data_IF_739860652828
#
_entry.id   IF_739860652828
#
_cell.length_a   1.000
_cell.length_b   1.000
_cell.length_c   1.000
_cell.angle_alpha   90.00
_cell.angle_beta   90.00
_cell.angle_gamma   90.00
#
_symmetry.space_group_name_H-M   'P 1'
#
loop_
_entity.id
_entity.type
_entity.pdbx_description
1 polymer ?
#
# COMPACT_ATOMS: atom_id res chain seq x y z
N UNK A 1 18.74 0.44 -18.77
CA UNK A 1 17.93 -0.52 -18.50
C UNK A 1 17.76 -0.51 -17.03
N UNK A 2 19.30 -0.59 -16.43
CA UNK A 2 19.47 -0.78 -15.28
C UNK A 2 19.42 0.52 -14.66
N UNK A 3 19.78 1.64 -14.82
CA UNK A 3 19.68 2.86 -14.38
C UNK A 3 17.86 2.94 -13.83
N UNK A 4 16.78 2.22 -14.36
CA UNK A 4 15.95 2.93 -13.98
C UNK A 4 15.42 1.87 -13.33
N UNK A 5 15.35 0.44 -13.23
CA UNK A 5 15.61 -0.19 -11.91
C UNK A 5 15.60 0.30 -10.57
N UNK A 6 17.18 0.83 -10.52
CA UNK A 6 17.84 0.69 -9.56
C UNK A 6 17.16 2.22 -9.41
N UNK A 7 16.51 3.40 -9.80
CA UNK A 7 15.43 3.95 -9.20
C UNK A 7 14.44 3.89 -9.25
N UNK A 8 13.70 2.57 -9.31
CA UNK A 8 12.67 2.38 -9.02
C UNK A 8 12.60 1.29 -7.54
N UNK A 9 14.09 0.53 -7.43
CA UNK A 9 14.15 0.00 -6.41
C UNK A 9 14.50 1.41 -5.10
N UNK A 10 14.65 1.98 -5.28
CA UNK A 10 14.80 3.51 -4.13
C UNK A 10 13.60 3.78 -3.95
N UNK A 11 13.32 3.79 -4.75
CA UNK A 11 11.18 4.73 -4.38
C UNK A 11 10.35 3.76 -3.73
N UNK A 12 10.77 2.30 -4.23
CA UNK A 12 9.91 1.31 -3.18
C UNK A 12 10.55 1.14 -1.91
N UNK A 13 12.05 1.06 -1.17
CA UNK A 13 12.32 1.27 -0.56
C UNK A 13 12.17 2.31 0.25
N UNK A 14 11.92 3.96 -0.32
CA UNK A 14 11.89 5.01 0.35
C UNK A 14 10.42 4.79 1.02
N UNK A 15 9.52 4.25 -0.18
CA UNK A 15 7.80 3.97 0.28
C UNK A 15 7.42 2.72 1.39
N UNK A 16 8.41 1.98 1.64
CA UNK A 16 8.39 0.94 2.54
C UNK A 16 8.43 1.42 3.91
N UNK A 17 9.90 2.26 3.89
CA UNK A 17 9.68 3.18 5.08
C UNK A 17 8.73 3.83 5.48
N UNK A 18 8.34 4.63 4.31
CA UNK A 18 7.45 5.71 4.71
C UNK A 18 5.87 5.00 5.21
N UNK A 19 5.68 3.64 4.88
CA UNK A 19 4.79 3.02 5.45
C UNK A 19 4.87 1.99 6.83
N UNK A 20 6.02 1.58 6.98
CA UNK A 20 6.46 1.00 7.93
C UNK A 20 6.22 2.29 9.22
N UNK A 21 6.44 3.42 9.14
CA UNK A 21 6.53 4.69 9.75
C UNK A 21 5.02 5.05 10.39
N UNK A 22 3.93 5.24 9.35
CA UNK A 22 2.69 4.90 9.51
C UNK A 22 2.30 3.90 10.59
N UNK A 23 2.51 2.39 10.29
CA UNK A 23 2.01 1.47 10.67
C UNK A 23 2.65 1.70 12.14
N UNK A 24 4.20 2.05 12.33
CA UNK A 24 5.05 2.17 13.67
C UNK A 24 3.36 3.48 14.26
N UNK A 25 3.46 4.64 14.06
CA UNK A 25 2.61 5.42 14.44
C UNK A 25 1.17 5.43 14.79
N UNK A 26 0.68 4.33 13.86
CA UNK A 26 -0.76 3.88 14.26
C UNK A 26 -0.77 2.91 15.61
N UNK A 27 0.40 1.87 15.52
CA UNK A 27 0.15 1.11 16.40
C UNK A 27 0.06 1.85 17.78
N UNK A 28 1.46 2.68 17.74
CA UNK A 28 1.45 3.92 19.03
C UNK A 28 0.57 4.34 19.68
N UNK A 29 -0.03 4.50 18.66
CA UNK A 29 -1.49 5.85 19.14
C UNK A 29 -3.00 4.51 19.36
N UNK A 30 -2.74 4.03 18.69
CA UNK A 30 -4.16 2.92 18.90
C UNK A 30 -3.23 1.69 20.95
N UNK A 31 -1.92 1.85 21.32
CA UNK A 31 -1.77 1.43 22.56
C UNK A 31 -1.64 2.38 23.63
N UNK A 32 -1.75 3.49 23.30
CA UNK A 32 -1.58 4.51 24.15
C UNK A 32 -2.34 5.71 24.54
N UNK A 33 -3.87 6.30 23.78
CA UNK A 33 -4.20 7.22 23.26
C UNK A 33 -5.35 7.06 22.96
N UNK A 34 -6.37 5.82 22.51
CA UNK A 34 -7.14 6.19 21.23
C UNK A 34 -7.69 4.86 21.88
N UNK A 35 -9.01 4.98 22.18
CA UNK A 35 -10.05 3.65 22.39
C UNK A 35 -10.47 3.14 20.74
N UNK A 36 -10.30 1.81 20.61
CA UNK A 36 -10.24 1.22 19.77
C UNK A 36 -11.74 1.16 19.21
N UNK A 37 -12.80 1.49 19.97
CA UNK A 37 -14.09 1.26 19.94
C UNK A 37 -14.49 2.73 19.43
N UNK A 38 -14.15 3.77 19.93
CA UNK A 38 -13.87 5.03 19.33
C UNK A 38 -13.25 4.84 17.90
N UNK A 39 -12.30 4.48 17.70
CA UNK A 39 -11.66 4.70 16.12
C UNK A 39 -12.32 3.85 15.21
N UNK A 40 -13.05 2.55 15.72
CA UNK A 40 -13.70 1.56 15.01
C UNK A 40 -14.84 2.69 14.50
N UNK A 41 -15.60 3.19 15.18
CA UNK A 41 -16.97 3.93 15.49
C UNK A 41 -16.78 4.60 14.13
N UNK A 42 -15.39 5.25 14.21
CA UNK A 42 -15.20 6.99 13.20
C UNK A 42 -14.92 6.02 11.86
N UNK A 43 -14.22 5.07 12.22
CA UNK A 43 -14.01 4.39 10.63
C UNK A 43 -15.25 4.14 9.83
N UNK A 44 -16.06 3.02 10.75
CA UNK A 44 -17.61 3.04 10.13
C UNK A 44 -18.37 3.66 9.57
N UNK A 45 -18.66 5.06 10.52
CA UNK A 45 -19.08 6.53 10.49
C UNK A 45 -18.90 7.08 9.07
N UNK A 46 -17.45 7.09 8.34
CA UNK A 46 -16.94 7.77 7.38
C UNK A 46 -17.10 7.11 6.54
N UNK A 47 -18.35 6.93 6.03
CA UNK A 47 -18.53 6.13 4.52
C UNK A 47 -17.63 6.58 2.95
N UNK A 48 -16.83 7.91 2.97
CA UNK A 48 -15.46 7.96 2.24
C UNK A 48 -14.60 7.37 2.43
N UNK A 49 -14.11 6.84 3.72
CA UNK A 49 -12.74 6.31 4.19
C UNK A 49 -13.28 4.92 4.31
N UNK A 50 -14.27 4.33 4.35
CA UNK A 50 -14.98 3.23 4.15
C UNK A 50 -14.49 2.66 2.50
N UNK A 51 -15.01 3.26 1.68
CA UNK A 51 -15.03 3.14 0.27
C UNK A 51 -13.83 3.10 -0.58
N UNK A 52 -12.89 4.22 0.33
CA UNK A 52 -11.80 4.49 -0.79
C UNK A 52 -10.59 3.40 -0.13
N UNK A 53 -10.86 2.63 1.22
CA UNK A 53 -9.87 1.52 1.93
C UNK A 53 -10.39 0.34 0.50
N UNK A 54 -11.71 -0.11 0.76
CA UNK A 54 -12.31 -1.07 -0.56
C UNK A 54 -11.60 -0.49 -1.90
N UNK A 55 -11.82 0.34 -2.19
CA UNK A 55 -11.01 1.07 -3.88
C UNK A 55 -9.15 0.38 -4.06
N UNK A 56 -8.92 0.95 -2.81
CA UNK A 56 -7.46 0.59 -2.91
C UNK A 56 -7.04 -0.72 -2.64
N UNK A 57 -7.73 -1.76 -1.77
CA UNK A 57 -7.87 -2.78 -1.40
C UNK A 57 -7.76 -3.99 -2.51
N UNK A 58 -9.05 -3.55 -3.55
CA UNK A 58 -9.21 -4.23 -5.06
C UNK A 58 -8.12 -3.83 -5.60
N UNK A 59 -7.69 -2.34 -5.41
CA UNK A 59 -6.62 -2.35 -6.62
C UNK A 59 -5.65 -2.98 -6.48
N UNK A 60 -4.59 -3.25 -5.04
CA UNK A 60 -3.78 -3.91 -4.47
C UNK A 60 -3.91 -5.27 -4.93
N UNK A 61 -4.82 -6.04 -4.74
CA UNK A 61 -5.08 -7.21 -5.05
C UNK A 61 -5.14 -7.40 -6.73
N UNK A 62 -5.73 -6.44 -7.34
CA UNK A 62 -5.48 -6.43 -9.07
C UNK A 62 -4.22 -6.28 -9.29
N UNK A 63 -3.53 -5.98 -8.60
CA UNK A 63 -2.11 -5.44 -8.82
C UNK A 63 -1.02 -6.61 -8.47
N UNK A 64 -1.60 -7.51 -7.18
CA UNK A 64 -0.93 -8.90 -6.69
C UNK A 64 -1.71 -10.14 -7.64
N UNK A 65 -2.73 -9.91 -8.77
CA UNK A 65 -3.44 -11.10 -9.74
C UNK A 65 -2.34 -10.91 -10.77
N UNK A 66 -2.12 -9.40 -11.07
CA UNK A 66 -1.03 -9.49 -12.28
C UNK A 66 0.29 -9.85 -12.08
N UNK A 67 0.86 -9.52 -11.23
CA UNK A 67 2.54 -10.34 -10.54
C UNK A 67 2.32 -12.04 -10.43
N UNK A 68 0.90 -12.91 -10.10
CA UNK A 68 1.04 -13.83 -9.64
C UNK A 68 0.58 -14.50 -10.99
N UNK A 69 0.38 -14.27 -11.86
CA UNK A 69 -0.27 -14.44 -13.00
C UNK A 69 1.35 -14.09 -14.04
N UNK A 70 2.18 -13.71 -13.97
CA UNK A 70 3.59 -13.28 -14.64
C UNK A 70 4.28 -14.28 -13.99
N UNK A 71 4.18 -14.37 -12.75
CA UNK A 71 5.41 -15.53 -12.09
C UNK A 71 4.79 -16.76 -12.08
N UNK A 72 3.76 -17.15 -12.98
CA UNK A 72 2.80 -18.43 -12.82
C UNK A 72 3.42 -18.86 -14.21
N UNK A 73 3.26 -17.70 -15.39
CA UNK A 73 3.79 -17.83 -16.66
C UNK A 73 5.46 -18.03 -16.66
N UNK A 74 6.08 -17.81 -15.94
CA UNK A 74 7.31 -17.89 -15.61
C UNK A 74 8.10 -18.94 -15.56
N UNK A 75 6.84 -19.48 -14.57
CA UNK A 75 7.19 -20.92 -13.77
C UNK A 75 6.57 -22.07 -15.25
N UNK A 76 5.86 -21.80 -15.48
CA UNK A 76 5.53 -22.25 -16.95
C UNK A 76 6.11 -22.71 -18.35
N UNK A 77 7.51 -21.40 -18.41
CA UNK A 77 8.37 -21.28 -19.28
C UNK A 77 8.37 -20.50 -20.48
N UNK A 78 6.36 -19.82 -20.38
CA UNK A 78 6.16 -19.30 -21.68
C UNK A 78 7.20 -17.80 -21.97
N UNK A 79 8.00 -17.94 -22.56
CA UNK A 79 8.78 -16.64 -23.25
C UNK A 79 7.89 -15.40 -23.08
N UNK A 80 8.10 -14.58 -21.80
CA UNK A 80 8.51 -13.43 -21.40
C UNK A 80 9.79 -12.87 -21.52
N UNK A 81 10.16 -11.42 -22.64
CA UNK A 81 11.42 -11.60 -22.74
C UNK A 81 11.86 -11.04 -21.18
N UNK A 82 13.00 -11.42 -20.63
CA UNK A 82 13.18 -11.52 -19.42
C UNK A 82 13.20 -9.95 -18.84
N UNK A 83 13.72 -9.12 -19.48
CA UNK A 83 13.87 -7.92 -19.56
C UNK A 83 12.76 -7.16 -18.92
N UNK A 84 11.44 -7.89 -19.87
CA UNK A 84 10.53 -7.11 -20.04
C UNK A 84 9.75 -7.68 -18.78
N UNK A 85 9.43 -9.02 -17.92
CA UNK A 85 8.78 -9.31 -17.04
C UNK A 85 9.44 -8.94 -15.61
N UNK A 86 10.53 -8.84 -15.72
CA UNK A 86 11.27 -7.97 -14.80
C UNK A 86 10.64 -6.31 -14.31
N UNK A 87 10.94 -5.55 -15.29
CA UNK A 87 10.40 -4.31 -15.29
C UNK A 87 8.58 -4.01 -14.82
N UNK A 88 7.89 -5.19 -15.27
CA UNK A 88 6.67 -5.30 -15.05
C UNK A 88 5.98 -6.02 -13.67
N UNK A 89 7.37 -6.73 -13.01
CA UNK A 89 7.32 -7.08 -12.13
C UNK A 89 7.36 -5.96 -10.70
N UNK A 90 8.76 -5.19 -11.46
CA UNK A 90 8.25 -4.16 -10.41
C UNK A 90 7.65 -2.98 -10.04
N UNK A 91 6.75 -3.23 -11.02
CA UNK A 91 6.25 -1.69 -11.30
C UNK A 91 4.55 -2.30 -10.79
N UNK A 92 4.65 -3.32 -10.82
CA UNK A 92 3.07 -4.15 -9.84
C UNK A 92 3.58 -4.31 -8.58
N UNK A 93 4.60 -4.54 -7.74
CA UNK A 93 5.16 -4.29 -7.09
C UNK A 93 5.18 -2.95 -6.09
N UNK A 94 5.51 -1.81 -6.98
CA UNK A 94 5.44 -0.77 -6.76
C UNK A 94 3.86 -0.33 -6.73
N UNK A 95 2.76 -0.55 -7.22
CA UNK A 95 1.48 -0.61 -7.58
C UNK A 95 0.97 -1.18 -6.14
N UNK A 96 1.34 -2.19 -5.80
CA UNK A 96 0.64 -3.06 -4.31
C UNK A 96 1.23 -2.19 -3.58
N UNK A 97 2.55 -1.89 -3.31
CA UNK A 97 2.89 -0.90 -1.95
C UNK A 97 2.52 0.78 -1.90
N UNK A 98 2.63 1.09 -3.21
CA UNK A 98 1.82 2.33 -3.29
C UNK A 98 0.24 2.28 -2.24
N UNK A 99 -0.86 1.37 -3.02
CA UNK A 99 -2.13 1.42 -2.42
C UNK A 99 -1.73 1.21 -0.52
N UNK A 100 -0.82 0.25 -0.03
CA UNK A 100 -0.73 0.08 1.30
C UNK A 100 -0.42 1.33 2.25
N UNK A 101 0.46 1.76 1.43
CA UNK A 101 0.96 3.30 1.94
C UNK A 101 -0.24 4.43 1.92
N UNK A 102 -1.23 4.24 1.14
CA UNK A 102 -1.90 5.11 0.88
C UNK A 102 -3.30 4.77 2.02
N UNK A 103 -3.55 3.21 2.17
CA UNK A 103 -4.37 2.63 2.84
C UNK A 103 -3.95 3.51 4.77
N UNK A 104 -2.63 2.68 4.91
CA UNK A 104 -2.15 3.22 6.23
C UNK A 104 -1.96 5.02 6.53
N UNK A 105 -2.09 5.58 5.25
CA UNK A 105 -2.19 7.55 5.48
C UNK A 105 -3.48 7.92 5.80
N UNK A 106 -4.68 7.14 5.19
CA UNK A 106 -5.52 7.18 5.65
C UNK A 106 -5.91 7.23 7.23
N UNK A 107 -5.63 5.91 7.75
CA UNK A 107 -5.62 5.17 9.09
C UNK A 107 -4.72 5.93 9.86
N UNK A 108 -3.68 6.54 9.74
CA UNK A 108 -2.93 7.75 10.51
C UNK A 108 -3.52 8.94 10.46
N UNK A 109 -4.24 9.68 9.36
CA UNK A 109 -5.17 10.49 9.04
C UNK A 109 -6.28 10.39 10.35
N UNK A 110 -7.27 9.67 10.40
CA UNK A 110 -7.85 9.36 11.31
C UNK A 110 -7.86 8.91 12.35
N UNK A 111 -6.68 8.68 13.02
CA UNK A 111 -6.24 8.25 14.30
C UNK A 111 -5.29 9.46 14.74
N UNK A 112 -5.06 10.01 13.79
CA UNK A 112 -4.19 11.77 14.33
C UNK A 112 -5.63 12.94 14.82
N UNK A 113 -5.33 13.44 16.34
CA UNK A 113 -6.43 14.13 16.45
C UNK A 113 -6.69 15.04 15.64
N UNK A 114 -7.47 15.27 15.59
CA UNK A 114 -7.95 16.45 13.84
C UNK A 114 -7.31 17.61 14.98
N UNK A 115 -6.11 18.34 14.37
CA UNK A 115 -6.59 20.04 13.98
C UNK A 115 -7.66 20.23 13.71
N UNK A 116 -8.79 20.22 14.43
CA UNK A 116 -9.92 20.62 13.78
C UNK A 116 -10.19 21.94 14.19
N UNK A 117 -9.05 22.56 13.63
CA UNK A 117 -9.08 24.21 13.27
C UNK A 117 -9.85 24.90 12.39
N UNK A 118 -10.95 24.95 12.95
CA UNK A 118 -12.36 26.00 11.59
C UNK A 118 -12.87 25.14 10.83
#
# INVERSE_FOLDING_TARGET
MVYIQTLLQIVIVSLAFAGAYFVADTAHAMSGRIDINLLRAKAFLNTSFMRDNWILLLLACFFFLIYASIKLNEMFGILLEDNSSELLQEITVLGVLSCCVLSEYKWFKLTSPAKYNR
#
